data_IF_064337229197
#
_entry.id   IF_064337229197
#
_cell.length_a   1.000
_cell.length_b   1.000
_cell.length_c   1.000
_cell.angle_alpha   90.00
_cell.angle_beta   90.00
_cell.angle_gamma   90.00
#
_symmetry.space_group_name_H-M   'P 1'
#
loop_
_entity.id
_entity.type
_entity.pdbx_description
1 polymer ?
#
# COMPACT_ATOMS: atom_id res chain seq x y z
N UNK A 1 -79.15 -19.32 -31.78
CA UNK A 1 -79.15 -19.35 -33.31
C UNK A 1 -77.68 -20.03 -33.12
N UNK A 2 -77.35 -20.89 -32.97
CA UNK A 2 -75.92 -22.04 -33.22
C UNK A 2 -75.61 -22.12 -35.01
N UNK A 3 -74.41 -21.08 -35.62
CA UNK A 3 -74.37 -21.20 -36.76
C UNK A 3 -72.94 -22.00 -36.59
N UNK A 4 -73.53 -23.08 -37.26
CA UNK A 4 -72.32 -23.94 -37.30
C UNK A 4 -71.52 -24.38 -38.78
N UNK A 5 -70.63 -23.81 -38.94
CA UNK A 5 -70.00 -23.15 -40.49
C UNK A 5 -69.41 -24.96 -40.75
N UNK A 6 -69.74 -25.56 -41.72
CA UNK A 6 -69.35 -26.89 -41.70
C UNK A 6 -68.03 -26.97 -43.25
N UNK A 7 -67.86 -26.03 -43.76
CA UNK A 7 -66.51 -26.09 -44.15
C UNK A 7 -66.25 -24.93 -44.75
N UNK A 8 -65.03 -24.30 -44.52
CA UNK A 8 -64.39 -22.77 -45.49
C UNK A 8 -63.73 -23.33 -46.14
N UNK A 9 -63.55 -22.40 -47.77
CA UNK A 9 -62.22 -22.89 -49.06
C UNK A 9 -61.45 -21.67 -48.69
N UNK A 10 -60.46 -22.12 -49.52
CA UNK A 10 -59.24 -21.46 -49.32
C UNK A 10 -59.56 -20.02 -50.07
N UNK A 11 -58.84 -18.88 -49.23
CA UNK A 11 -58.67 -17.29 -49.92
C UNK A 11 -57.96 -17.06 -50.99
N UNK A 12 -58.52 -16.09 -51.59
CA UNK A 12 -57.73 -15.89 -53.04
C UNK A 12 -57.64 -14.12 -52.78
N UNK A 13 -56.89 -13.54 -52.96
CA UNK A 13 -57.16 -12.29 -53.03
C UNK A 13 -57.16 -11.76 -54.30
N UNK A 14 -58.53 -10.86 -53.93
CA UNK A 14 -59.38 -10.15 -55.29
C UNK A 14 -58.37 -9.25 -56.23
N UNK A 15 -58.73 -9.92 -57.10
CA UNK A 15 -57.89 -9.35 -58.61
C UNK A 15 -58.24 -7.89 -58.59
N UNK A 16 -59.34 -7.59 -58.56
CA UNK A 16 -59.99 -6.04 -58.65
C UNK A 16 -59.70 -5.42 -57.27
N UNK A 17 -59.51 -5.92 -56.13
CA UNK A 17 -59.56 -4.90 -55.15
C UNK A 17 -58.27 -5.56 -54.62
N UNK A 18 -57.41 -5.19 -55.04
CA UNK A 18 -55.79 -5.40 -54.38
C UNK A 18 -55.15 -5.21 -52.92
N UNK A 19 -55.94 -3.91 -52.15
CA UNK A 19 -55.72 -3.39 -51.11
C UNK A 19 -56.93 -4.15 -50.27
N UNK A 20 -57.99 -4.99 -50.62
CA UNK A 20 -59.02 -4.99 -49.38
C UNK A 20 -58.47 -6.31 -48.64
N UNK A 21 -57.97 -5.69 -47.50
CA UNK A 21 -57.82 -6.49 -46.01
C UNK A 21 -59.32 -7.61 -46.19
N UNK A 22 -58.50 -9.59 -46.30
CA UNK A 22 -59.29 -10.20 -46.45
C UNK A 22 -60.86 -10.70 -47.65
N UNK A 23 -60.74 -11.27 -47.36
CA UNK A 23 -61.05 -12.46 -48.92
C UNK A 23 -63.14 -12.53 -48.92
N UNK A 24 -63.18 -13.04 -49.86
CA UNK A 24 -63.97 -14.37 -50.40
C UNK A 24 -64.41 -15.59 -49.50
N UNK A 25 -65.38 -16.14 -49.28
CA UNK A 25 -65.70 -17.41 -48.14
C UNK A 25 -66.62 -17.82 -48.35
N UNK A 26 -66.96 -19.27 -48.85
CA UNK A 26 -67.73 -20.07 -49.46
C UNK A 26 -68.31 -20.88 -48.08
N UNK A 27 -69.94 -20.25 -47.83
CA UNK A 27 -70.39 -21.10 -46.43
C UNK A 27 -71.50 -21.68 -46.90
N UNK A 28 -70.97 -23.07 -45.76
CA UNK A 28 -72.40 -24.41 -46.25
C UNK A 28 -73.00 -23.99 -44.90
N UNK A 29 -74.36 -24.00 -44.64
CA UNK A 29 -75.26 -23.83 -43.29
C UNK A 29 -75.58 -25.29 -43.25
N UNK A 30 -76.29 -25.85 -41.45
CA UNK A 30 -76.75 -26.71 -40.86
C UNK A 30 -77.74 -27.30 -41.98
N UNK A 31 -78.34 -26.73 -42.57
CA UNK A 31 -79.71 -27.40 -42.85
C UNK A 31 -79.46 -27.68 -44.54
N UNK A 32 -77.97 -27.79 -44.71
CA UNK A 32 -77.69 -28.02 -46.39
C UNK A 32 -78.12 -26.88 -47.46
N UNK A 33 -78.23 -25.98 -46.66
CA UNK A 33 -77.88 -24.26 -47.52
C UNK A 33 -76.75 -24.14 -47.66
N UNK A 34 -76.50 -24.44 -49.40
CA UNK A 34 -74.86 -23.39 -49.54
C UNK A 34 -74.99 -22.33 -50.18
N UNK A 35 -74.07 -21.03 -49.34
CA UNK A 35 -74.03 -19.79 -50.00
C UNK A 35 -72.77 -18.84 -50.14
N UNK A 36 -72.20 -18.42 -51.00
CA UNK A 36 -71.44 -17.96 -51.22
C UNK A 36 -71.48 -16.18 -50.07
N UNK A 37 -70.19 -15.96 -49.25
CA UNK A 37 -70.91 -14.78 -48.25
C UNK A 37 -69.16 -14.54 -48.56
N UNK A 38 -69.45 -13.35 -49.22
CA UNK A 38 -67.87 -12.49 -48.93
C UNK A 38 -67.60 -11.94 -48.14
N UNK A 39 -66.81 -11.69 -47.69
CA UNK A 39 -66.23 -11.04 -46.28
C UNK A 39 -65.02 -10.26 -46.22
N UNK A 40 -64.92 -9.13 -45.77
CA UNK A 40 -63.75 -8.28 -45.60
C UNK A 40 -63.10 -8.34 -43.75
N UNK A 41 -62.33 -8.76 -43.69
CA UNK A 41 -61.36 -9.16 -42.83
C UNK A 41 -61.15 -8.01 -42.09
N UNK A 42 -60.55 -7.58 -40.58
CA UNK A 42 -59.92 -6.77 -40.21
C UNK A 42 -58.11 -7.03 -40.79
N UNK A 43 -57.78 -8.18 -40.74
CA UNK A 43 -56.15 -8.29 -40.84
C UNK A 43 -56.53 -8.70 -42.18
N UNK A 44 -54.75 -9.16 -42.67
CA UNK A 44 -54.45 -9.44 -43.98
C UNK A 44 -54.11 -10.90 -43.75
N UNK A 45 -54.58 -11.75 -44.54
CA UNK A 45 -54.48 -13.53 -44.19
C UNK A 45 -53.36 -14.10 -44.86
N UNK A 46 -53.58 -13.57 -46.19
CA UNK A 46 -52.82 -13.96 -47.41
C UNK A 46 -51.78 -15.06 -47.07
N UNK A 47 -50.90 -14.62 -46.21
CA UNK A 47 -49.56 -15.21 -45.71
C UNK A 47 -49.99 -15.98 -44.53
N UNK A 48 -51.13 -16.47 -44.30
CA UNK A 48 -51.51 -17.10 -42.96
C UNK A 48 -51.90 -18.73 -43.90
N UNK A 49 -51.15 -20.42 -42.61
CA UNK A 49 -51.12 -21.39 -43.09
C UNK A 49 -53.28 -21.55 -43.31
N UNK A 50 -53.55 -22.54 -44.11
CA UNK A 50 -55.11 -22.68 -43.87
C UNK A 50 -55.60 -22.94 -42.62
N UNK A 51 -55.06 -23.60 -41.49
CA UNK A 51 -55.48 -23.78 -40.49
C UNK A 51 -55.97 -22.46 -39.63
N UNK A 52 -54.80 -21.33 -39.78
CA UNK A 52 -54.96 -19.86 -39.22
C UNK A 52 -55.89 -18.74 -39.85
N UNK A 53 -56.05 -19.08 -40.82
CA UNK A 53 -57.00 -18.57 -41.82
C UNK A 53 -57.96 -18.83 -42.11
N UNK A 54 -58.55 -19.88 -41.78
CA UNK A 54 -59.82 -20.46 -40.76
C UNK A 54 -60.09 -20.14 -39.38
N UNK A 55 -59.05 -20.26 -38.73
CA UNK A 55 -59.96 -19.24 -37.87
C UNK A 55 -59.72 -18.24 -37.32
N UNK A 56 -59.25 -17.38 -38.35
CA UNK A 56 -59.54 -15.78 -38.22
C UNK A 56 -60.55 -15.17 -38.90
N UNK A 57 -61.02 -15.79 -40.19
CA UNK A 57 -62.38 -15.94 -40.44
C UNK A 57 -63.47 -16.41 -39.08
N UNK A 58 -63.43 -17.48 -38.57
CA UNK A 58 -64.34 -17.86 -37.33
C UNK A 58 -64.58 -16.32 -36.26
N UNK A 59 -63.42 -16.20 -36.20
CA UNK A 59 -63.45 -14.74 -35.30
C UNK A 59 -63.81 -13.35 -35.40
N UNK A 60 -63.46 -13.39 -37.06
CA UNK A 60 -64.11 -12.05 -37.43
C UNK A 60 -65.88 -12.46 -37.03
N UNK A 61 -66.50 -13.62 -37.57
CA UNK A 61 -67.52 -13.90 -37.68
C UNK A 61 -68.17 -13.91 -36.46
N UNK A 62 -67.40 -14.39 -35.50
CA UNK A 62 -68.18 -14.36 -33.97
C UNK A 62 -68.04 -12.82 -33.35
N UNK A 63 -66.82 -12.31 -33.85
CA UNK A 63 -66.89 -10.52 -33.14
C UNK A 63 -68.06 -9.72 -33.60
N UNK A 64 -68.46 -10.13 -35.43
CA UNK A 64 -68.84 -9.42 -35.65
C UNK A 64 -70.72 -9.75 -35.00
N UNK A 65 -70.90 -10.69 -35.04
CA UNK A 65 -72.13 -11.68 -34.52
C UNK A 65 -72.43 -11.11 -32.71
N UNK A 66 -71.58 -10.91 -32.60
CA UNK A 66 -71.37 -11.27 -30.40
C UNK A 66 -70.31 -10.15 -30.29
N UNK A 67 -70.45 -9.20 -30.63
CA UNK A 67 -69.18 -7.82 -30.08
C UNK A 67 -69.43 -7.29 -28.62
N UNK A 68 -70.23 -7.82 -27.94
CA UNK A 68 -69.97 -6.93 -26.53
C UNK A 68 -69.71 -8.66 -25.73
N UNK A 69 -69.79 -10.15 -26.49
CA UNK A 69 -69.13 -10.88 -25.80
C UNK A 69 -67.88 -10.93 -26.31
N UNK A 70 -67.12 -11.26 -27.28
CA UNK A 70 -66.07 -10.62 -27.74
C UNK A 70 -65.23 -9.80 -26.96
N UNK A 71 -65.81 -8.51 -27.10
CA UNK A 71 -64.99 -7.64 -26.27
C UNK A 71 -64.75 -8.33 -24.65
N UNK A 72 -65.67 -8.79 -24.13
CA UNK A 72 -65.52 -8.94 -22.40
C UNK A 72 -64.21 -10.47 -22.77
N UNK A 73 -64.61 -11.65 -23.25
CA UNK A 73 -63.33 -12.38 -23.79
C UNK A 73 -61.79 -11.47 -23.68
N UNK A 74 -61.91 -11.11 -24.53
CA UNK A 74 -60.54 -10.49 -24.73
C UNK A 74 -60.06 -9.72 -24.05
N UNK A 75 -60.70 -8.71 -23.01
CA UNK A 75 -60.97 -8.29 -21.71
C UNK A 75 -59.96 -9.09 -20.62
N UNK A 76 -60.86 -10.54 -20.57
CA UNK A 76 -60.99 -11.57 -19.54
C UNK A 76 -59.67 -11.91 -19.89
N UNK A 77 -59.16 -12.22 -20.98
CA UNK A 77 -58.01 -12.92 -21.70
C UNK A 77 -56.63 -11.73 -21.34
N UNK A 78 -56.49 -11.06 -21.89
CA UNK A 78 -55.90 -10.02 -21.14
C UNK A 78 -55.50 -9.66 -19.95
N UNK A 79 -56.12 -9.85 -19.23
CA UNK A 79 -56.58 -9.58 -17.47
C UNK A 79 -55.63 -10.94 -17.27
N UNK A 80 -56.02 -12.10 -17.60
CA UNK A 80 -55.59 -13.47 -17.33
C UNK A 80 -53.59 -13.58 -17.97
N UNK A 81 -53.49 -12.85 -19.00
CA UNK A 81 -52.07 -12.32 -19.16
C UNK A 81 -51.17 -11.81 -18.37
N UNK A 82 -52.12 -10.67 -17.99
CA UNK A 82 -51.38 -9.65 -16.68
C UNK A 82 -51.11 -9.78 -16.00
N UNK A 83 -52.57 -10.88 -14.97
CA UNK A 83 -51.70 -11.60 -13.95
C UNK A 83 -50.70 -12.47 -14.22
N UNK A 84 -50.58 -13.51 -14.77
CA UNK A 84 -49.86 -14.39 -15.31
C UNK A 84 -48.33 -13.80 -15.19
N UNK A 85 -48.57 -12.43 -15.74
CA UNK A 85 -47.06 -11.34 -15.92
C UNK A 85 -46.79 -11.08 -14.57
N UNK A 86 -47.65 -10.43 -13.62
CA UNK A 86 -47.34 -9.90 -12.54
C UNK A 86 -46.79 -11.14 -11.33
N UNK A 87 -47.62 -12.39 -11.66
CA UNK A 87 -46.55 -13.57 -10.51
C UNK A 87 -45.17 -14.22 -11.17
N UNK A 88 -44.91 -13.96 -12.50
CA UNK A 88 -43.83 -14.05 -13.20
C UNK A 88 -42.99 -12.92 -12.24
N UNK A 89 -42.76 -11.42 -12.19
CA UNK A 89 -42.56 -10.42 -11.71
C UNK A 89 -41.91 -10.42 -10.30
N UNK A 90 -43.65 -11.24 -9.98
CA UNK A 90 -43.10 -11.42 -8.48
C UNK A 90 -41.93 -12.75 -7.92
N UNK A 91 -42.09 -13.52 -9.10
CA UNK A 91 -40.84 -14.96 -8.47
C UNK A 91 -39.56 -14.40 -8.92
N UNK A 92 -39.45 -13.46 -9.75
CA UNK A 92 -38.61 -12.44 -9.94
C UNK A 92 -37.77 -11.90 -8.90
N UNK A 93 -38.45 -11.41 -8.63
CA UNK A 93 -38.26 -10.45 -7.72
C UNK A 93 -37.44 -11.13 -6.41
N UNK A 94 -38.82 -12.26 -6.01
CA UNK A 94 -37.95 -13.38 -5.24
C UNK A 94 -36.60 -13.61 -5.08
N UNK A 95 -36.37 -14.62 -6.08
CA UNK A 95 -34.98 -15.29 -6.33
C UNK A 95 -34.31 -14.00 -6.70
N UNK A 96 -34.26 -12.60 -6.79
CA UNK A 96 -33.43 -11.54 -7.04
C UNK A 96 -33.00 -11.16 -5.20
N UNK A 97 -34.07 -10.83 -4.81
CA UNK A 97 -33.82 -11.07 -3.39
C UNK A 97 -33.18 -12.10 -2.70
N UNK A 98 -33.61 -12.99 -2.56
CA UNK A 98 -32.41 -14.60 -2.47
C UNK A 98 -31.18 -14.15 -3.09
N UNK A 99 -30.50 -14.15 -4.35
CA UNK A 99 -29.82 -13.76 -4.42
C UNK A 99 -28.56 -12.69 -4.23
N UNK A 100 -28.99 -11.81 -3.98
CA UNK A 100 -28.56 -10.59 -2.92
C UNK A 100 -28.76 -11.00 -1.75
N UNK A 101 -29.60 -11.31 -0.83
CA UNK A 101 -29.33 -11.99 0.25
C UNK A 101 -27.86 -12.93 0.13
N UNK A 102 -28.06 -14.00 -0.23
CA UNK A 102 -26.82 -14.60 -0.77
C UNK A 102 -25.41 -14.59 -1.17
N UNK A 103 -25.23 -13.11 -1.64
CA UNK A 103 -24.15 -12.58 -2.31
C UNK A 103 -23.45 -11.92 -0.96
N UNK A 104 -24.42 -11.03 -0.39
CA UNK A 104 -24.32 -10.29 0.74
C UNK A 104 -23.50 -10.94 2.12
N UNK A 105 -23.94 -12.10 2.31
CA UNK A 105 -23.36 -13.07 3.32
C UNK A 105 -22.28 -13.74 2.53
N UNK A 106 -22.19 -13.98 1.81
CA UNK A 106 -20.87 -14.37 1.15
C UNK A 106 -19.74 -13.71 1.30
N UNK A 107 -19.91 -12.61 0.85
CA UNK A 107 -19.26 -11.13 0.54
C UNK A 107 -18.73 -10.88 2.13
N UNK A 108 -19.84 -10.73 2.91
CA UNK A 108 -19.69 -10.24 4.31
C UNK A 108 -18.65 -11.46 5.56
N UNK A 109 -19.02 -12.96 5.03
CA UNK A 109 -18.13 -13.99 5.42
C UNK A 109 -16.56 -13.66 4.77
N UNK A 110 -16.43 -13.65 3.50
CA UNK A 110 -14.90 -13.14 2.91
C UNK A 110 -14.43 -12.41 3.54
N UNK A 111 -14.88 -11.11 3.28
CA UNK A 111 -14.38 -9.88 4.19
C UNK A 111 -13.96 -9.82 5.98
N UNK A 112 -14.71 -11.37 6.64
CA UNK A 112 -14.45 -11.25 7.60
C UNK A 112 -13.01 -11.96 8.00
N UNK A 113 -13.21 -12.72 7.21
CA UNK A 113 -11.94 -14.29 7.14
C UNK A 113 -10.60 -13.22 7.05
N UNK A 114 -10.83 -12.34 5.55
CA UNK A 114 -9.83 -11.88 5.04
C UNK A 114 -9.24 -10.65 6.32
N UNK A 115 -10.29 -10.20 6.99
CA UNK A 115 -9.66 -9.12 7.74
C UNK A 115 -8.94 -10.04 9.18
N UNK A 116 -9.88 -11.04 9.45
CA UNK A 116 -8.89 -11.81 10.70
C UNK A 116 -7.67 -12.40 10.04
N UNK A 117 -7.36 -12.81 9.28
CA UNK A 117 -6.27 -13.09 8.29
C UNK A 117 -5.14 -12.01 8.16
N UNK A 118 -5.40 -10.89 8.15
CA UNK A 118 -4.79 -9.76 7.95
C UNK A 118 -3.93 -9.43 9.64
N UNK A 119 -4.81 -9.26 10.35
CA UNK A 119 -5.03 -9.07 11.88
C UNK A 119 -4.42 -9.81 12.24
N UNK A 120 -3.95 -11.27 12.23
CA UNK A 120 -3.15 -12.07 12.86
C UNK A 120 -1.94 -12.07 12.30
N UNK A 121 -1.46 -11.87 11.09
CA UNK A 121 -0.84 -11.04 10.18
C UNK A 121 0.22 -10.31 11.16
N UNK A 122 -0.56 -8.97 11.23
CA UNK A 122 0.16 -8.23 12.08
C UNK A 122 0.67 -8.68 13.65
N UNK A 123 -0.29 -9.28 14.08
CA UNK A 123 -0.08 -9.68 15.53
C UNK A 123 1.54 -10.35 15.32
N UNK A 124 1.97 -11.24 14.38
CA UNK A 124 2.91 -12.43 14.07
C UNK A 124 4.49 -11.09 13.92
N UNK A 125 3.91 -10.39 12.97
CA UNK A 125 4.62 -9.08 12.87
C UNK A 125 5.46 -8.14 14.28
N UNK A 126 4.21 -7.85 14.77
CA UNK A 126 4.59 -7.26 16.17
C UNK A 126 4.96 -8.06 16.93
N UNK A 127 4.85 -9.47 16.93
CA UNK A 127 5.62 -10.26 17.85
C UNK A 127 7.38 -10.58 17.55
N UNK A 128 7.29 -10.62 16.39
CA UNK A 128 8.69 -10.49 15.90
C UNK A 128 9.94 -9.31 16.02
N UNK A 129 8.88 -8.07 15.58
CA UNK A 129 9.48 -6.60 16.53
C UNK A 129 10.00 -6.45 17.73
N UNK A 130 9.18 -7.08 18.74
CA UNK A 130 8.89 -7.23 20.18
C UNK A 130 10.19 -7.85 20.11
N UNK A 131 10.07 -9.53 19.63
CA UNK A 131 11.76 -10.61 19.82
C UNK A 131 12.88 -9.63 19.99
N UNK A 132 12.63 -8.93 18.41
CA UNK A 132 13.86 -7.70 18.01
C UNK A 132 14.42 -7.27 18.54
N UNK A 133 13.61 -6.69 19.42
CA UNK A 133 14.05 -5.66 20.44
C UNK A 133 14.40 -5.82 21.50
N UNK A 134 14.06 -6.52 22.02
CA UNK A 134 14.42 -7.29 23.19
C UNK A 134 15.87 -7.97 23.54
N UNK A 135 16.16 -8.55 22.32
CA UNK A 135 17.12 -9.30 21.78
C UNK A 135 18.26 -8.18 22.05
N UNK A 136 17.95 -7.26 20.91
CA UNK A 136 18.75 -6.05 20.97
C UNK A 136 19.14 -5.02 22.22
N UNK A 137 18.31 -5.40 23.14
CA UNK A 137 18.29 -4.39 24.13
C UNK A 137 19.07 -5.86 25.50
N UNK A 138 18.80 -6.47 25.14
CA UNK A 138 19.88 -7.72 25.92
C UNK A 138 21.91 -7.51 25.58
N UNK A 139 21.28 -7.06 24.02
CA UNK A 139 23.17 -6.81 23.25
C UNK A 139 23.41 -5.83 24.23
N UNK A 140 23.03 -4.82 23.82
CA UNK A 140 23.06 -3.46 24.62
C UNK A 140 23.42 -3.36 25.96
N UNK A 141 22.77 -4.18 26.71
CA UNK A 141 22.93 -4.36 28.01
C UNK A 141 24.29 -5.24 28.68
N UNK A 142 24.57 -6.17 27.97
CA UNK A 142 26.09 -7.02 27.74
C UNK A 142 26.86 -5.94 27.62
N UNK A 143 27.00 -5.32 26.51
CA UNK A 143 28.22 -4.34 25.86
C UNK A 143 28.17 -3.44 27.03
N UNK A 144 27.21 -2.30 27.85
CA UNK A 144 27.23 -1.86 28.61
C UNK A 144 27.42 -1.95 30.32
N UNK A 145 27.35 -3.38 30.25
CA UNK A 145 28.45 -4.17 31.25
C UNK A 145 30.02 -4.49 30.92
N UNK A 146 29.98 -5.11 29.97
CA UNK A 146 31.62 -5.24 29.61
C UNK A 146 32.01 -3.78 29.47
N UNK A 147 32.15 -2.72 28.85
CA UNK A 147 32.23 -1.21 28.82
C UNK A 147 32.55 -0.88 30.18
N UNK A 148 31.71 -1.09 31.03
CA UNK A 148 31.47 -0.75 32.78
C UNK A 148 32.51 -1.40 33.52
N UNK A 149 33.00 -2.72 33.33
CA UNK A 149 34.30 -3.58 33.62
C UNK A 149 35.38 -2.85 32.66
N UNK A 150 35.97 -2.50 31.62
CA UNK A 150 36.75 -2.06 30.99
C UNK A 150 36.91 -0.73 31.65
N UNK A 151 36.39 0.25 31.80
CA UNK A 151 36.00 1.53 32.44
C UNK A 151 36.25 1.69 34.16
N UNK A 152 36.17 0.42 34.93
CA UNK A 152 36.24 0.16 35.97
C UNK A 152 37.88 -0.48 36.26
N UNK A 153 38.00 -0.74 35.06
CA UNK A 153 39.55 -1.44 35.05
C UNK A 153 39.92 -0.67 34.30
N UNK A 154 39.53 0.65 33.76
CA UNK A 154 40.57 2.33 32.87
C UNK A 154 41.21 3.25 34.17
N UNK A 155 40.40 2.47 35.50
CA UNK A 155 40.97 3.08 36.53
C UNK A 155 42.04 2.49 36.97
N UNK A 156 43.10 2.53 36.31
CA UNK A 156 44.76 2.71 36.02
C UNK A 156 45.14 1.88 37.30
N UNK A 157 45.25 0.92 37.88
CA UNK A 157 45.31 0.32 39.25
C UNK A 157 47.11 0.44 39.32
N UNK A 158 47.74 0.83 40.50
CA UNK A 158 48.92 1.28 40.53
C UNK A 158 49.66 0.15 40.30
N UNK A 159 49.03 -1.11 39.86
CA UNK A 159 50.33 -2.18 38.80
C UNK A 159 50.09 -1.70 37.49
N UNK A 160 49.41 -1.40 37.18
CA UNK A 160 49.25 -1.09 35.44
C UNK A 160 49.39 0.34 35.19
N UNK A 161 49.85 1.00 36.29
CA UNK A 161 50.70 2.14 36.09
C UNK A 161 52.59 2.15 36.28
N UNK A 162 52.51 1.23 36.78
CA UNK A 162 53.89 0.41 37.29
C UNK A 162 54.65 0.22 36.20
N UNK A 163 53.31 -0.90 35.63
CA UNK A 163 53.69 -1.80 34.08
C UNK A 163 53.93 -0.28 32.93
N UNK A 164 53.24 0.14 32.74
CA UNK A 164 53.43 1.68 31.54
C UNK A 164 54.76 1.86 31.66
N UNK A 165 54.91 2.19 33.52
CA UNK A 165 56.43 3.29 33.41
C UNK A 165 56.91 1.80 33.50
N UNK A 166 57.22 0.73 33.58
CA UNK A 166 58.43 -0.48 33.30
C UNK A 166 58.60 -0.34 31.29
N UNK A 167 57.90 -0.05 30.64
CA UNK A 167 58.28 0.16 29.12
C UNK A 167 59.29 1.35 28.51
N UNK A 168 59.62 2.57 29.59
CA UNK A 168 60.35 3.25 28.96
C UNK A 168 61.57 3.04 29.73
N UNK A 169 63.07 3.48 28.96
CA UNK A 169 64.10 3.26 29.65
C UNK A 169 64.61 4.21 30.43
N UNK A 170 65.06 3.49 31.48
CA UNK A 170 65.91 3.75 32.90
C UNK A 170 66.38 5.30 32.57
N UNK A 171 66.62 6.72 33.23
CA UNK A 171 68.02 7.58 32.71
C UNK A 171 69.22 6.94 33.13
N UNK A 172 69.78 7.29 32.12
CA UNK A 172 71.55 6.54 32.68
C UNK A 172 72.77 8.23 32.26
N UNK A 173 73.67 8.33 33.03
CA UNK A 173 74.40 9.64 32.80
C UNK A 173 75.39 9.10 31.82
N UNK A 174 75.66 9.93 31.01
CA UNK A 174 76.46 10.10 29.88
C UNK A 174 76.03 9.75 28.23
N UNK A 175 74.78 10.03 28.52
CA UNK A 175 73.84 8.93 27.48
C UNK A 175 73.44 10.24 26.41
N UNK A 176 73.75 9.75 25.08
CA UNK A 176 72.96 11.08 23.82
C UNK A 176 71.59 10.99 24.23
N UNK A 177 70.80 11.96 24.41
CA UNK A 177 69.41 11.52 24.32
C UNK A 177 68.67 12.64 23.24
N UNK A 178 67.38 12.18 22.73
CA UNK A 178 67.33 13.40 21.85
C UNK A 178 66.00 13.97 21.93
N UNK A 179 65.53 14.86 21.33
CA UNK A 179 64.05 15.58 21.61
C UNK A 179 62.95 14.77 21.49
N UNK A 180 61.71 14.40 22.31
CA UNK A 180 60.96 13.61 22.12
C UNK A 180 61.12 12.51 22.84
N UNK A 181 61.81 12.08 22.95
CA UNK A 181 62.40 10.91 24.09
C UNK A 181 61.75 11.00 25.45
N UNK A 182 60.76 9.61 25.83
CA UNK A 182 60.93 9.61 27.35
C UNK A 182 61.50 8.54 27.93
N UNK A 183 62.05 9.45 29.39
CA UNK A 183 63.01 8.59 30.19
C UNK A 183 62.63 8.48 31.95
N UNK A 184 62.46 6.96 32.27
CA UNK A 184 62.38 7.17 33.94
C UNK A 184 63.31 7.73 34.65
N UNK A 185 62.91 8.36 35.74
CA UNK A 185 63.80 8.72 36.56
C UNK A 185 62.74 8.74 38.10
N UNK A 186 63.52 8.39 39.02
CA UNK A 186 62.50 8.44 40.00
C UNK A 186 61.10 8.11 40.38
N UNK A 187 60.91 7.01 39.96
CA UNK A 187 59.21 6.47 39.50
C UNK A 187 58.56 7.46 38.71
N UNK A 188 59.34 8.09 38.20
CA UNK A 188 58.37 9.75 36.82
C UNK A 188 59.02 9.61 35.52
N UNK A 189 57.95 9.80 35.25
CA UNK A 189 58.53 10.04 33.32
C UNK A 189 58.63 11.38 32.96
N UNK A 190 59.81 11.10 32.25
CA UNK A 190 60.16 12.71 31.90
C UNK A 190 60.47 12.95 30.37
N UNK A 191 60.08 13.72 29.69
CA UNK A 191 60.27 13.84 28.28
C UNK A 191 61.21 14.89 28.03
N UNK A 192 62.18 14.44 27.35
CA UNK A 192 63.65 15.32 26.67
C UNK A 192 62.91 16.42 25.66
N UNK A 193 63.25 17.62 26.12
CA UNK A 193 62.96 18.69 25.70
C UNK A 193 63.93 19.28 24.11
N UNK A 194 64.95 18.75 24.51
CA UNK A 194 65.89 19.28 23.51
C UNK A 194 66.88 18.27 23.45
N UNK A 195 67.83 17.73 22.32
CA UNK A 195 68.85 17.02 22.40
C UNK A 195 70.22 17.53 23.25
N UNK A 196 70.77 16.69 23.89
CA UNK A 196 71.82 16.96 24.86
C UNK A 196 72.58 15.90 25.16
N UNK A 197 73.82 16.08 25.75
CA UNK A 197 74.55 14.60 26.32
C UNK A 197 74.05 14.63 27.90
N UNK A 198 73.22 13.36 28.37
CA UNK A 198 73.01 13.69 30.14
C UNK A 198 74.47 13.61 30.42
N UNK A 199 74.66 14.16 31.69
CA UNK A 199 75.56 14.11 32.45
C UNK A 199 75.16 13.39 34.21
N UNK A 200 75.89 13.67 35.14
CA UNK A 200 75.48 13.42 36.43
C UNK A 200 74.56 14.71 37.17
N UNK A 201 74.87 15.70 36.90
CA UNK A 201 74.39 16.79 37.64
C UNK A 201 73.59 17.30 37.20
N UNK A 202 72.95 17.00 35.56
CA UNK A 202 71.70 17.55 34.94
C UNK A 202 70.45 16.03 34.65
N UNK A 203 70.56 15.91 36.25
CA UNK A 203 68.77 14.67 36.35
C UNK A 203 67.75 14.99 36.13
N UNK A 204 66.56 14.78 35.56
CA UNK A 204 65.54 15.00 34.94
C UNK A 204 64.57 15.75 36.41
N UNK A 205 64.63 15.51 37.43
CA UNK A 205 64.08 16.50 38.33
C UNK A 205 64.61 17.67 38.49
N UNK A 206 66.32 17.92 38.62
CA UNK A 206 66.81 19.11 38.26
C UNK A 206 67.00 20.15 37.29
N UNK A 207 66.87 19.56 36.13
CA UNK A 207 67.08 20.10 35.08
C UNK A 207 65.65 20.60 33.76
N UNK A 208 65.19 21.81 34.38
CA UNK A 208 63.48 21.39 33.77
C UNK A 208 63.96 22.24 32.12
N UNK A 209 65.55 22.75 32.01
CA UNK A 209 65.68 23.01 30.43
C UNK A 209 65.92 21.75 29.39
N UNK A 210 66.12 20.85 30.24
CA UNK A 210 66.20 19.49 29.12
C UNK A 210 64.91 18.46 29.52
N UNK A 211 64.05 18.63 30.31
CA UNK A 211 63.69 17.39 31.08
C UNK A 211 61.89 18.06 31.55
N UNK A 212 61.08 17.36 31.04
CA UNK A 212 59.69 18.23 31.67
C UNK A 212 59.15 16.46 32.04
N UNK A 213 58.13 16.83 32.87
CA UNK A 213 57.00 15.71 33.39
C UNK A 213 56.41 15.50 32.14
N UNK A 214 56.60 13.95 31.99
CA UNK A 214 55.89 13.36 30.94
C UNK A 214 54.15 13.03 31.01
N UNK A 215 53.36 13.60 31.71
CA UNK A 215 51.95 13.21 31.79
C UNK A 215 51.25 12.69 30.17
N UNK A 216 51.58 11.27 30.33
CA UNK A 216 50.88 10.53 29.26
C UNK A 216 49.37 11.22 28.99
N UNK A 217 48.78 12.46 27.93
CA UNK A 217 47.92 12.36 28.10
C UNK A 217 47.28 11.43 26.66
N UNK A 218 46.54 9.84 27.50
CA UNK A 218 45.92 9.25 27.04
C UNK A 218 44.68 9.84 26.05
N UNK A 219 44.30 10.88 25.22
CA UNK A 219 43.68 11.35 24.03
C UNK A 219 44.27 11.20 23.10
N UNK A 220 44.13 10.21 22.50
CA UNK A 220 43.43 10.77 20.93
C UNK A 220 42.94 11.66 20.84
N UNK A 221 43.03 12.54 20.12
CA UNK A 221 42.39 13.95 20.01
C UNK A 221 40.89 13.38 19.39
N UNK A 222 40.01 13.16 20.15
CA UNK A 222 38.45 13.18 19.70
C UNK A 222 38.49 14.79 18.82
N UNK A 223 38.25 14.68 18.08
CA UNK A 223 38.13 15.72 17.54
C UNK A 223 36.36 16.03 17.75
N UNK A 224 36.49 17.05 18.72
CA UNK A 224 34.80 16.89 18.82
C UNK A 224 34.14 17.82 18.24
N UNK A 225 33.22 17.33 17.56
CA UNK A 225 32.24 18.16 16.23
C UNK A 225 31.28 18.51 17.11
N UNK A 226 30.42 19.83 17.34
CA UNK A 226 29.70 20.80 17.66
C UNK A 226 28.49 20.36 16.79
N UNK A 227 27.52 20.96 17.25
CA UNK A 227 25.89 20.50 16.91
C UNK A 227 26.22 22.13 15.82
N UNK A 228 25.90 22.30 14.57
CA UNK A 228 25.19 23.39 13.92
C UNK A 228 24.69 24.12 14.77
N UNK A 229 25.39 25.64 14.41
CA UNK A 229 24.50 26.69 14.90
C UNK A 229 24.15 27.55 14.09
N UNK A 230 23.09 28.59 13.86
CA UNK A 230 23.06 29.46 12.69
C UNK A 230 24.19 30.20 12.92
N UNK A 231 24.82 30.93 11.78
CA UNK A 231 25.95 31.49 11.57
C UNK A 231 24.98 33.07 11.84
N UNK A 232 25.53 34.24 12.64
CA UNK A 232 24.86 35.65 12.53
C UNK A 232 25.60 36.96 12.10
N UNK A 233 27.01 36.42 11.69
CA UNK A 233 27.86 37.43 10.89
C UNK A 233 28.96 36.49 9.99
N UNK A 234 29.58 37.64 8.73
CA UNK A 234 30.58 37.18 8.48
C UNK A 234 31.84 36.07 9.81
N UNK A 235 32.34 36.79 10.73
CA UNK A 235 32.83 35.97 11.84
C UNK A 235 32.51 34.17 12.49
N UNK A 236 31.31 34.31 11.99
CA UNK A 236 30.77 32.88 12.97
C UNK A 236 30.27 32.11 11.84
N UNK A 237 30.43 32.54 10.52
CA UNK A 237 30.23 31.55 9.57
C UNK A 237 30.76 30.36 9.39
N UNK A 238 30.77 29.56 8.39
CA UNK A 238 31.02 28.17 8.50
C UNK A 238 32.66 28.01 6.97
N UNK A 239 33.74 27.40 7.25
CA UNK A 239 34.67 27.99 6.30
C UNK A 239 35.02 26.77 5.73
N UNK A 240 35.81 26.32 4.76
CA UNK A 240 35.83 25.00 3.78
C UNK A 240 36.30 23.97 4.73
N UNK A 241 36.18 22.79 5.36
CA UNK A 241 36.57 21.80 5.95
C UNK A 241 35.99 21.62 7.75
N UNK A 242 35.59 23.02 7.95
CA UNK A 242 34.55 22.72 9.09
C UNK A 242 33.93 21.61 9.35
N UNK A 243 33.67 20.81 10.25
CA UNK A 243 32.55 19.81 10.55
C UNK A 243 31.62 19.97 11.83
N UNK A 244 29.88 20.05 11.53
CA UNK A 244 28.99 19.96 12.22
C UNK A 244 28.48 18.97 12.67
N UNK A 245 27.54 18.86 13.75
CA UNK A 245 26.47 17.64 13.89
C UNK A 245 25.46 18.30 13.21
N UNK A 246 24.12 17.72 12.65
CA UNK A 246 22.91 18.38 12.43
C UNK A 246 21.97 16.78 12.18
N UNK A 247 20.79 16.79 12.70
CA UNK A 247 19.93 16.02 12.64
C UNK A 247 20.66 14.49 12.51
N UNK A 248 21.29 14.58 13.43
CA UNK A 248 21.65 13.18 13.93
C UNK A 248 22.85 12.54 13.28
N UNK A 249 23.74 13.46 11.87
CA UNK A 249 24.63 13.07 11.23
C UNK A 249 25.82 14.03 11.07
N UNK A 250 26.80 14.04 10.87
CA UNK A 250 27.97 14.44 10.50
C UNK A 250 28.41 14.77 9.25
N UNK A 251 28.22 16.24 9.07
CA UNK A 251 28.63 16.96 8.06
C UNK A 251 29.65 17.80 7.61
N UNK A 252 30.78 17.92 6.23
CA UNK A 252 31.56 18.91 6.42
C UNK A 252 31.39 19.70 5.43
N UNK A 253 31.69 21.25 5.87
CA UNK A 253 31.77 22.42 4.86
C UNK A 253 32.64 22.42 3.67
N UNK A 254 31.57 22.36 2.32
CA UNK A 254 32.58 22.49 1.45
C UNK A 254 32.87 24.25 0.59
N UNK A 255 32.49 24.91 1.10
CA UNK A 255 32.74 26.28 1.34
C UNK A 255 32.83 27.56 2.09
N UNK A 256 33.14 28.54 1.35
CA UNK A 256 34.21 29.44 3.15
C UNK A 256 32.52 30.00 3.04
N UNK A 257 32.29 31.20 3.84
CA UNK A 257 31.29 31.85 4.45
C UNK A 257 30.05 31.59 4.68
N UNK A 258 30.01 29.97 5.05
CA UNK A 258 28.79 29.44 5.01
C UNK A 258 27.74 29.47 6.27
N UNK A 259 26.32 30.46 5.52
CA UNK A 259 25.11 30.28 6.86
C UNK A 259 24.24 29.60 6.78
N UNK A 260 24.41 28.68 5.84
CA UNK A 260 22.92 27.69 5.73
C UNK A 260 23.59 26.47 6.68
N UNK A 261 21.97 25.99 6.43
CA UNK A 261 22.38 24.80 7.76
C UNK A 261 22.90 23.49 6.73
N UNK A 262 23.21 22.70 6.96
CA UNK A 262 23.77 20.81 6.33
C UNK A 262 22.38 20.58 6.19
N UNK A 263 22.26 20.15 4.70
CA UNK A 263 21.15 19.58 4.03
C UNK A 263 21.35 18.60 2.84
N UNK A 264 21.08 17.27 2.51
CA UNK A 264 21.38 16.54 0.98
C UNK A 264 21.11 17.14 0.19
N UNK A 265 20.57 18.02 -0.05
CA UNK A 265 20.37 19.11 -1.40
C UNK A 265 21.41 20.36 -1.06
N UNK A 266 21.68 20.22 -0.12
CA UNK A 266 22.70 21.66 -0.27
C UNK A 266 23.91 21.68 -0.96
N UNK A 267 24.48 22.54 -1.86
CA UNK A 267 25.41 21.89 -2.67
C UNK A 267 26.90 22.37 -2.10
N UNK A 268 26.43 22.70 -0.43
CA UNK A 268 27.96 23.43 0.04
C UNK A 268 28.09 22.76 1.52
N UNK A 269 27.82 21.47 1.68
CA UNK A 269 27.57 20.80 2.97
C UNK A 269 27.76 19.42 2.23
N UNK A 270 28.58 18.20 2.87
CA UNK A 270 29.07 17.03 2.72
C UNK A 270 28.77 16.23 3.89
N UNK A 271 27.81 15.12 3.90
CA UNK A 271 27.52 14.46 5.10
C UNK A 271 28.60 13.01 4.73
N UNK A 272 29.53 13.33 5.93
CA UNK A 272 30.34 12.24 6.01
C UNK A 272 30.14 10.95 7.15
N UNK A 273 28.87 11.02 7.80
CA UNK A 273 28.68 10.58 9.16
C UNK A 273 27.14 10.25 9.64
#
# INVERSE_FOLDING_TARGET
MELKIQKIYKLYSNAEMPDQKGCMVLVELIDGASGMVTLTLDEDITSYDEQNQIEAVKRYIYKSIYAGRYQTEQIEAAKAIADKSVKQVEEINQKLDKAVQEKVESFNKQLSEEMAQAIDGFKIKIDELKNNFESKIGTLTSDIEGLKKQVTSKELSQQDKKDINAQYPQWVADQLYQRGSVVKYQDQLYQVTADHKSTKDTTPDKTATYYVIYHNPSTEKVEVIDEWKQPVDAKTSYMVGNKVKHNGFTWECLADYVKVEPAVTSPVWKKIG
#
